data_IF_569602473518
#
_entry.id   IF_569602473518
#
_cell.length_a   1.000
_cell.length_b   1.000
_cell.length_c   1.000
_cell.angle_alpha   90.00
_cell.angle_beta   90.00
_cell.angle_gamma   90.00
#
_symmetry.space_group_name_H-M   'P 1'
#
loop_
_entity.id
_entity.type
_entity.pdbx_description
1 polymer ?
#
# COMPACT_ATOMS: atom_id res chain seq x y z
N UNK A 1 34.88 11.58 -30.23
CA UNK A 1 34.07 11.19 -29.50
C UNK A 1 34.21 10.10 -28.68
N UNK A 2 34.28 10.11 -27.54
CA UNK A 2 34.67 9.79 -26.07
C UNK A 2 34.16 8.28 -26.21
N UNK A 3 34.95 7.43 -26.24
CA UNK A 3 34.56 5.92 -26.29
C UNK A 3 33.97 5.48 -24.69
N UNK A 4 33.13 5.91 -24.11
CA UNK A 4 32.92 5.49 -22.64
C UNK A 4 32.37 3.94 -22.15
N UNK A 5 32.24 3.01 -23.23
CA UNK A 5 31.84 2.15 -22.72
C UNK A 5 32.94 1.14 -22.22
N UNK A 6 33.99 1.35 -22.86
CA UNK A 6 35.58 0.78 -22.21
C UNK A 6 35.33 1.03 -20.62
N UNK A 7 34.94 2.48 -19.55
CA UNK A 7 34.54 2.28 -18.19
C UNK A 7 33.42 1.08 -17.83
N UNK A 8 32.21 1.02 -18.41
CA UNK A 8 31.29 0.09 -17.75
C UNK A 8 31.84 -1.36 -17.67
N UNK A 9 33.05 -1.66 -18.00
CA UNK A 9 33.50 -3.31 -17.64
C UNK A 9 33.77 -2.98 -16.04
N UNK A 10 34.10 -2.07 -15.14
CA UNK A 10 34.47 -1.92 -13.86
C UNK A 10 33.53 -1.45 -13.10
N UNK A 11 32.27 -1.06 -13.18
CA UNK A 11 30.78 -1.17 -13.14
C UNK A 11 30.49 -2.57 -12.09
N UNK A 12 30.72 -2.81 -11.17
CA UNK A 12 30.11 -3.79 -10.64
C UNK A 12 28.90 -4.32 -10.67
N UNK A 13 28.97 -5.67 -11.56
CA UNK A 13 27.15 -5.94 -11.94
C UNK A 13 26.60 -6.35 -10.66
N UNK A 14 25.52 -5.71 -10.09
CA UNK A 14 25.01 -6.17 -9.32
C UNK A 14 23.64 -6.70 -10.06
N UNK A 15 23.80 -8.16 -9.78
CA UNK A 15 22.83 -8.99 -10.03
C UNK A 15 21.55 -8.81 -9.10
N UNK A 16 21.08 -7.85 -9.13
CA UNK A 16 19.78 -7.32 -8.24
C UNK A 16 18.74 -7.50 -9.31
N UNK A 17 18.15 -8.80 -9.66
CA UNK A 17 16.94 -9.01 -10.00
C UNK A 17 16.03 -8.15 -9.15
N UNK A 18 15.76 -7.14 -9.49
CA UNK A 18 14.35 -5.93 -8.94
C UNK A 18 13.09 -6.64 -8.90
N UNK A 19 13.35 -7.51 -8.02
CA UNK A 19 11.92 -8.04 -7.60
C UNK A 19 10.50 -6.90 -7.40
N UNK A 20 9.91 -6.60 -8.00
CA UNK A 20 8.51 -5.89 -7.76
C UNK A 20 8.01 -6.41 -6.83
N UNK A 21 8.37 -5.49 -5.62
CA UNK A 21 6.79 -5.50 -4.46
C UNK A 21 5.44 -5.25 -4.87
N UNK A 22 4.83 -6.16 -4.73
CA UNK A 22 3.59 -5.67 -4.78
C UNK A 22 2.54 -5.89 -3.50
N UNK A 23 3.12 -5.68 -2.52
CA UNK A 23 2.56 -5.46 -1.55
C UNK A 23 1.76 -4.04 -0.86
N UNK A 24 0.74 -3.79 -0.69
CA UNK A 24 0.16 -2.82 -0.31
C UNK A 24 -0.74 -2.98 0.86
N UNK A 25 -1.11 -1.65 1.51
CA UNK A 25 -2.01 -1.16 2.90
C UNK A 25 -3.03 -1.02 1.88
N UNK A 26 -4.66 -0.95 2.77
CA UNK A 26 -5.46 -0.85 1.91
C UNK A 26 -6.30 0.52 3.76
N UNK A 27 -6.41 1.32 2.72
CA UNK A 27 -7.23 2.51 4.01
C UNK A 27 -8.60 3.06 3.51
N UNK A 28 -9.62 2.90 4.35
CA UNK A 28 -11.21 3.68 4.07
C UNK A 28 -11.31 4.27 5.31
N UNK A 29 -12.36 5.31 4.95
CA UNK A 29 -12.94 6.28 5.78
C UNK A 29 -14.15 7.18 5.27
N UNK A 30 -15.28 7.57 6.27
CA UNK A 30 -16.61 8.55 6.00
C UNK A 30 -15.91 9.52 6.77
N UNK A 31 -16.38 10.87 5.98
CA UNK A 31 -16.63 11.94 7.08
C UNK A 31 -17.78 12.07 8.12
N UNK A 32 -18.21 11.33 8.23
CA UNK A 32 -19.22 11.32 10.21
C UNK A 32 -19.68 10.13 10.45
N UNK A 33 -20.15 9.55 11.07
CA UNK A 33 -19.93 7.98 12.38
C UNK A 33 -21.68 7.50 11.74
N UNK A 34 -22.52 8.42 11.23
CA UNK A 34 -23.94 8.00 10.85
C UNK A 34 -23.60 7.54 9.52
N UNK A 35 -22.65 8.04 8.81
CA UNK A 35 -22.64 7.52 7.13
C UNK A 35 -21.70 6.10 7.42
N UNK A 36 -20.99 5.86 8.61
CA UNK A 36 -20.44 4.13 8.94
C UNK A 36 -21.76 3.65 9.27
N UNK A 37 -22.97 4.43 10.62
CA UNK A 37 -23.46 3.31 10.86
C UNK A 37 -24.75 2.84 9.72
N UNK A 38 -25.05 3.97 9.43
CA UNK A 38 -26.15 4.11 8.30
C UNK A 38 -26.33 3.90 6.52
N UNK A 39 -25.09 3.98 6.01
CA UNK A 39 -24.75 3.64 4.70
C UNK A 39 -23.65 2.80 4.44
N UNK A 40 -23.47 2.18 3.50
CA UNK A 40 -22.66 1.11 3.03
C UNK A 40 -21.54 1.56 2.56
N UNK A 41 -21.49 2.76 2.34
CA UNK A 41 -20.20 3.26 1.39
C UNK A 41 -18.75 2.78 2.25
N UNK A 42 -18.36 2.72 3.05
CA UNK A 42 -17.14 1.87 3.90
C UNK A 42 -17.19 0.61 3.34
N UNK A 43 -18.17 -0.40 3.48
CA UNK A 43 -18.63 -1.75 2.74
C UNK A 43 -17.95 -1.57 1.70
N UNK A 44 -18.64 -0.73 0.99
CA UNK A 44 -18.08 -0.55 -1.04
C UNK A 44 -16.87 0.06 -1.20
N UNK A 45 -16.18 0.40 -0.35
CA UNK A 45 -14.97 1.02 -0.81
C UNK A 45 -13.81 0.09 -0.61
N UNK A 46 -14.24 -0.74 0.73
CA UNK A 46 -13.35 -1.94 1.13
C UNK A 46 -13.26 -3.25 0.00
N UNK A 47 -14.72 -3.33 -0.86
CA UNK A 47 -15.14 -4.51 -1.79
C UNK A 47 -14.45 -3.90 -2.79
N UNK A 48 -14.47 -2.15 -3.52
CA UNK A 48 -13.75 -1.80 -4.56
C UNK A 48 -12.03 -1.59 -4.67
N UNK A 49 -11.25 -1.69 -3.16
CA UNK A 49 -10.35 -2.03 -2.72
C UNK A 49 -9.83 -3.05 -3.12
N UNK A 50 -10.20 -4.12 -2.68
CA UNK A 50 -9.82 -5.64 -2.91
C UNK A 50 -10.76 -5.68 -4.39
N UNK A 51 -11.18 -5.77 -5.08
CA UNK A 51 -11.05 -5.89 -6.56
C UNK A 51 -10.40 -5.37 -7.22
N UNK A 52 -10.18 -4.31 -7.00
CA UNK A 52 -8.81 -3.75 -7.54
C UNK A 52 -7.59 -4.18 -7.04
N UNK A 53 -7.35 -4.57 -6.14
CA UNK A 53 -5.52 -5.19 -5.56
C UNK A 53 -5.74 -6.23 -6.56
N UNK A 54 -7.03 -7.55 -6.49
CA UNK A 54 -7.05 -8.61 -7.12
C UNK A 54 -6.97 -8.52 -8.61
N UNK A 55 -7.74 -7.80 -9.60
CA UNK A 55 -7.06 -7.13 -10.88
C UNK A 55 -5.87 -6.87 -11.22
N UNK A 56 -5.06 -6.29 -10.54
CA UNK A 56 -4.07 -5.76 -10.80
C UNK A 56 -2.56 -6.51 -9.80
N UNK A 57 -2.96 -7.85 -9.47
CA UNK A 57 -1.54 -8.88 -8.54
C UNK A 57 -1.51 -7.54 -7.42
N UNK A 58 -1.94 -6.95 -6.71
CA UNK A 58 -1.55 -6.54 -5.25
C UNK A 58 -2.19 -7.51 -4.43
N UNK A 59 -0.83 -7.51 -3.15
CA UNK A 59 -1.25 -8.07 -1.77
C UNK A 59 -1.59 -6.99 -0.77
N UNK A 60 -2.97 -7.35 -0.83
CA UNK A 60 -3.10 -5.89 0.55
C UNK A 60 -2.57 -6.90 2.38
N UNK A 61 -1.92 -6.37 2.51
CA UNK A 61 -0.97 -6.85 3.52
C UNK A 61 -1.75 -6.61 5.52
N UNK A 62 -2.09 -5.14 4.85
CA UNK A 62 -2.86 -4.36 6.18
C UNK A 62 -4.10 -3.70 5.41
N UNK A 63 -4.99 -3.96 6.30
CA UNK A 63 -6.65 -2.65 6.00
C UNK A 63 -7.25 -2.27 7.31
N UNK A 64 -6.68 -0.21 6.79
CA UNK A 64 -7.09 0.65 7.87
C UNK A 64 -8.03 1.23 8.21
N UNK A 65 -8.79 1.79 8.85
CA UNK A 65 -10.14 2.11 8.54
C UNK A 65 -11.41 1.11 8.96
N UNK A 66 -12.14 1.22 7.95
CA UNK A 66 -13.62 -0.09 8.17
C UNK A 66 -14.20 0.27 9.51
N UNK A 67 -13.52 0.75 10.63
CA UNK A 67 -14.44 0.47 12.05
C UNK A 67 -14.31 2.44 12.56
N UNK A 68 -14.79 2.30 13.64
CA UNK A 68 -14.83 3.74 14.27
C UNK A 68 -14.15 3.81 15.30
N UNK A 69 -12.44 2.80 14.85
CA UNK A 69 -11.44 3.53 15.88
C UNK A 69 -10.89 4.78 15.81
N UNK A 70 -11.14 5.29 16.84
CA UNK A 70 -10.50 6.79 17.22
C UNK A 70 -9.51 6.69 16.76
N UNK A 71 -8.31 7.72 15.57
CA UNK A 71 -7.30 8.29 15.13
C UNK A 71 -6.18 7.77 16.03
N UNK A 72 -6.13 7.64 17.52
CA UNK A 72 -5.37 7.76 18.44
C UNK A 72 -5.06 6.16 18.94
N UNK A 73 -6.09 5.11 18.49
CA UNK A 73 -6.19 4.10 18.10
C UNK A 73 -5.10 3.55 17.18
N UNK A 74 -5.22 4.17 15.84
CA UNK A 74 -4.93 3.83 14.74
C UNK A 74 -3.46 3.86 14.72
N UNK A 75 -3.04 5.29 15.65
CA UNK A 75 -1.63 5.39 15.76
C UNK A 75 -0.74 4.54 16.74
N UNK A 76 -1.41 3.88 17.40
CA UNK A 76 -0.70 2.79 17.87
C UNK A 76 -0.36 1.60 17.51
N UNK A 77 -1.00 1.25 16.58
CA UNK A 77 -0.78 -0.05 15.36
C UNK A 77 0.72 0.23 14.67
N UNK A 78 0.74 1.56 14.37
CA UNK A 78 2.50 2.09 13.67
C UNK A 78 3.72 2.03 15.04
N UNK A 79 3.84 0.77 15.41
CA UNK A 79 5.13 1.02 16.32
C UNK A 79 5.97 0.52 14.59
N UNK A 80 6.20 1.45 14.43
CA UNK A 80 7.59 2.17 13.53
C UNK A 80 8.62 1.85 14.58
N UNK A 81 9.44 0.65 14.80
CA UNK A 81 10.65 0.53 14.61
C UNK A 81 11.22 0.98 13.68
N UNK A 82 11.52 2.19 13.31
CA UNK A 82 12.49 3.00 12.72
C UNK A 82 13.57 3.44 13.31
#
# INVERSE_FOLDING_TARGET
>A
MSNIDYFKRFIPKSNNEEKPNYEVWSYTRVSSKDQFDRNSSVINQINANREYASKNNYHITEEFGGTYESAKTILRGLNLNA
#
